data_IF_694470588474
#
_entry.id   IF_694470588474
#
_cell.length_a   1.000
_cell.length_b   1.000
_cell.length_c   1.000
_cell.angle_alpha   90.00
_cell.angle_beta   90.00
_cell.angle_gamma   90.00
#
_symmetry.space_group_name_H-M   'P 1'
#
loop_
_entity.id
_entity.type
_entity.pdbx_description
1 polymer ?
#
# COMPACT_ATOMS: atom_id res chain seq x y z
N UNK A 1 22.73 -26.04 -2.02
CA UNK A 1 21.79 -25.23 -1.39
C UNK A 1 21.64 -24.17 -2.45
N UNK A 2 22.56 -23.08 -2.86
CA UNK A 2 22.95 -22.25 -3.92
C UNK A 2 22.22 -22.88 -5.33
N UNK A 3 22.96 -24.09 -5.58
CA UNK A 3 22.49 -24.80 -6.83
C UNK A 3 20.89 -24.99 -7.04
N UNK A 4 20.02 -25.57 -5.79
CA UNK A 4 18.69 -25.31 -5.89
C UNK A 4 18.12 -24.16 -5.88
N UNK A 5 18.53 -22.92 -5.28
CA UNK A 5 18.65 -21.46 -5.28
C UNK A 5 18.47 -20.90 -6.77
N UNK A 6 19.19 -21.21 -7.40
CA UNK A 6 19.54 -21.24 -8.37
C UNK A 6 19.03 -21.41 -9.89
N UNK A 7 17.85 -22.71 -9.71
CA UNK A 7 16.87 -23.11 -10.12
C UNK A 7 15.27 -23.32 -9.90
N UNK A 8 14.73 -21.99 -8.98
CA UNK A 8 13.90 -21.66 -8.50
C UNK A 8 13.32 -22.67 -7.67
N UNK A 9 14.21 -24.29 -7.24
CA UNK A 9 13.36 -24.87 -6.20
C UNK A 9 13.81 -24.76 -4.79
N UNK A 10 12.70 -23.83 -4.13
CA UNK A 10 12.81 -23.23 -3.23
C UNK A 10 12.32 -24.08 -1.43
N UNK A 11 11.53 -25.16 -1.84
CA UNK A 11 11.47 -26.31 -0.69
C UNK A 11 12.87 -27.22 -0.24
N UNK A 12 13.68 -27.56 -1.50
CA UNK A 12 14.49 -28.28 -1.23
C UNK A 12 15.75 -27.54 -1.16
N UNK A 13 15.72 -26.20 -1.54
CA UNK A 13 16.96 -25.33 -0.62
C UNK A 13 16.72 -24.67 0.74
N UNK A 14 15.64 -24.82 1.36
CA UNK A 14 15.54 -24.55 2.79
C UNK A 14 15.28 -25.53 3.41
N UNK A 15 15.39 -26.83 2.71
CA UNK A 15 15.33 -27.65 3.57
C UNK A 15 17.14 -28.41 3.62
N UNK A 16 17.60 -27.97 2.46
CA UNK A 16 19.44 -28.07 3.07
C UNK A 16 19.62 -27.06 3.20
N UNK A 17 19.37 -26.04 3.75
CA UNK A 17 19.78 -25.06 4.55
C UNK A 17 19.35 -24.73 6.05
N UNK A 18 18.36 -25.82 6.58
CA UNK A 18 17.80 -25.95 7.36
C UNK A 18 19.17 -26.96 8.24
N UNK A 19 19.21 -27.93 7.32
CA UNK A 19 19.78 -29.16 7.76
C UNK A 19 21.44 -28.78 8.14
N UNK A 20 21.93 -27.76 7.65
CA UNK A 20 23.09 -26.94 7.88
C UNK A 20 23.02 -26.07 8.95
N UNK A 21 22.02 -25.92 9.80
CA UNK A 21 21.44 -24.98 10.74
C UNK A 21 21.87 -22.99 10.54
N UNK A 22 21.39 -22.88 8.75
CA UNK A 22 21.58 -21.65 8.33
C UNK A 22 20.67 -21.11 8.01
N UNK A 23 19.31 -20.64 9.08
CA UNK A 23 18.44 -20.38 8.53
C UNK A 23 18.08 -18.69 8.45
N UNK A 24 18.92 -18.15 8.75
CA UNK A 24 19.03 -16.91 8.54
C UNK A 24 18.97 -16.74 6.50
N UNK A 25 20.10 -17.57 6.22
CA UNK A 25 20.00 -17.62 4.78
C UNK A 25 18.81 -18.55 4.07
N UNK A 26 18.22 -19.06 4.81
CA UNK A 26 17.16 -19.85 4.27
C UNK A 26 16.03 -19.31 4.15
N UNK A 27 15.82 -17.97 4.63
CA UNK A 27 14.67 -17.12 5.27
C UNK A 27 15.39 -15.76 3.73
N UNK A 28 16.62 -15.34 3.50
CA UNK A 28 16.95 -14.57 2.76
C UNK A 28 16.99 -15.31 0.98
N UNK A 29 16.85 -16.29 1.02
CA UNK A 29 16.46 -16.98 -0.26
C UNK A 29 15.11 -16.83 -0.57
N UNK A 30 14.20 -17.28 0.60
CA UNK A 30 12.91 -17.51 0.26
C UNK A 30 12.45 -16.11 -0.24
N UNK A 31 12.99 -15.10 0.58
CA UNK A 31 13.07 -13.58 -0.01
C UNK A 31 13.23 -13.45 -1.43
N UNK A 32 14.58 -13.88 -2.14
CA UNK A 32 15.31 -13.57 -3.16
C UNK A 32 14.47 -14.44 -4.72
N UNK A 33 13.76 -15.40 -4.39
CA UNK A 33 12.95 -16.29 -4.86
C UNK A 33 11.10 -15.79 -4.88
N UNK A 34 11.00 -14.89 -4.59
CA UNK A 34 9.54 -14.06 -3.99
C UNK A 34 8.73 -15.32 -3.23
N UNK A 35 9.10 -15.90 -2.34
CA UNK A 35 8.18 -17.50 -1.80
C UNK A 35 8.49 -16.93 -0.22
N UNK A 36 7.71 -15.82 -0.23
CA UNK A 36 7.54 -15.05 1.21
C UNK A 36 7.07 -15.76 2.31
N UNK A 37 5.99 -16.40 1.84
CA UNK A 37 5.18 -16.91 3.18
C UNK A 37 6.05 -18.44 3.75
N UNK A 38 6.54 -18.96 3.16
CA UNK A 38 7.35 -19.95 3.64
C UNK A 38 8.61 -19.20 4.24
N UNK A 39 9.29 -18.10 3.85
CA UNK A 39 10.52 -17.48 4.59
C UNK A 39 9.52 -17.32 6.13
N UNK A 40 8.43 -16.54 5.58
CA UNK A 40 7.78 -16.07 7.22
C UNK A 40 7.30 -16.79 8.06
N UNK A 41 7.15 -18.27 7.52
CA UNK A 41 6.69 -19.27 8.25
C UNK A 41 8.12 -20.46 8.79
N UNK A 42 8.99 -20.06 8.23
CA UNK A 42 10.20 -20.33 8.76
C UNK A 42 11.22 -19.59 9.75
N UNK A 43 10.70 -18.53 9.79
CA UNK A 43 11.25 -17.13 10.62
C UNK A 43 10.42 -17.53 12.12
N UNK A 44 8.55 -17.54 12.11
CA UNK A 44 7.95 -17.68 13.01
C UNK A 44 8.75 -19.11 13.92
N UNK A 45 8.54 -19.94 12.76
CA UNK A 45 9.03 -21.69 13.94
C UNK A 45 10.55 -21.65 14.53
N UNK A 46 11.35 -20.63 14.16
CA UNK A 46 12.34 -20.38 15.01
C UNK A 46 12.57 -19.24 15.55
N UNK A 47 11.44 -18.16 15.72
CA UNK A 47 11.34 -16.91 16.72
C UNK A 47 12.56 -15.96 16.66
N UNK A 48 12.56 -15.91 15.13
CA UNK A 48 13.40 -14.66 14.82
C UNK A 48 12.97 -13.84 15.25
N UNK A 49 13.21 -13.01 16.40
CA UNK A 49 12.85 -11.60 17.38
C UNK A 49 12.58 -10.47 16.25
N UNK A 50 13.29 -9.91 15.43
CA UNK A 50 13.50 -9.04 14.20
C UNK A 50 12.98 -9.57 13.29
N UNK A 51 12.08 -10.16 12.89
CA UNK A 51 11.24 -10.71 11.93
C UNK A 51 10.72 -9.64 10.90
N UNK A 52 9.98 -8.75 11.64
CA UNK A 52 9.45 -7.25 11.11
C UNK A 52 10.85 -6.60 10.58
N UNK A 53 11.82 -6.19 11.26
CA UNK A 53 12.63 -5.48 11.22
C UNK A 53 13.36 -6.22 10.30
N UNK A 54 13.95 -7.13 9.95
CA UNK A 54 14.55 -8.20 8.57
C UNK A 54 13.45 -7.77 7.23
N UNK A 55 12.28 -8.22 7.30
CA UNK A 55 11.40 -7.60 6.01
C UNK A 55 11.61 -6.03 5.98
N UNK A 56 11.64 -5.55 7.32
CA UNK A 56 11.65 -4.09 6.21
C UNK A 56 13.13 -3.32 5.98
N UNK A 57 14.24 -4.29 6.07
CA UNK A 57 15.24 -3.78 5.77
C UNK A 57 15.37 -4.45 4.38
N UNK A 58 15.31 -5.76 4.36
CA UNK A 58 14.77 -6.42 2.69
C UNK A 58 14.10 -5.51 1.77
N UNK A 59 12.85 -5.26 2.21
CA UNK A 59 11.99 -4.14 1.40
C UNK A 59 12.89 -3.12 0.55
N UNK A 60 13.63 -2.36 1.97
CA UNK A 60 14.62 -0.91 1.31
C UNK A 60 15.69 -1.63 0.20
N UNK A 61 16.22 -2.67 0.37
CA UNK A 61 16.67 -3.38 -0.79
C UNK A 61 16.22 -3.56 -2.38
N UNK A 62 14.87 -4.29 -1.97
CA UNK A 62 14.45 -4.51 -3.60
C UNK A 62 13.99 -3.20 -3.73
N UNK A 63 13.55 -2.04 -3.30
CA UNK A 63 13.32 -0.74 -3.74
C UNK A 63 14.65 -0.41 -4.53
N UNK A 64 16.16 -0.57 -4.37
CA UNK A 64 17.08 -0.31 -4.78
C UNK A 64 17.43 -0.86 -6.42
N UNK A 65 17.20 -2.29 -5.55
CA UNK A 65 16.90 -3.00 -6.97
C UNK A 65 15.81 -3.09 -8.28
N UNK A 66 14.76 -1.60 -8.06
CA UNK A 66 13.64 -1.46 -9.02
C UNK A 66 12.49 -2.58 -9.18
N UNK A 67 12.81 -3.13 -7.98
CA UNK A 67 11.10 -4.22 -7.85
C UNK A 67 10.59 -3.73 -7.01
N UNK A 68 9.07 -2.58 -7.24
CA UNK A 68 8.54 -2.02 -5.94
C UNK A 68 7.94 -2.46 -5.52
N UNK A 69 6.77 -3.47 -6.77
CA UNK A 69 5.45 -4.22 -5.81
C UNK A 69 6.35 -5.11 -5.38
N UNK A 70 6.98 -5.97 -5.50
CA UNK A 70 7.83 -6.65 -4.22
C UNK A 70 7.75 -6.60 -3.42
N UNK A 71 8.89 -5.10 -2.88
CA UNK A 71 8.94 -4.70 -1.65
C UNK A 71 7.30 -3.96 -1.16
N UNK A 72 6.15 -3.64 -2.06
CA UNK A 72 5.32 -3.47 -1.51
C UNK A 72 4.16 -4.70 -0.43
N UNK A 73 4.48 -5.38 -1.70
CA UNK A 73 4.06 -6.83 -0.86
C UNK A 73 4.61 -7.22 0.42
N UNK A 74 6.18 -7.05 0.82
CA UNK A 74 6.85 -6.75 1.56
C UNK A 74 6.70 -5.94 2.91
N UNK A 75 5.93 -5.09 2.58
CA UNK A 75 5.64 -3.57 3.48
C UNK A 75 4.29 -4.39 4.30
N UNK A 76 3.45 -4.67 3.82
CA UNK A 76 2.19 -5.11 4.09
C UNK A 76 2.52 -6.51 4.52
N UNK A 77 3.17 -7.20 4.37
CA UNK A 77 3.54 -8.61 5.44
C UNK A 77 3.65 -8.03 7.10
N UNK A 78 4.65 -6.88 6.54
CA UNK A 78 5.22 -6.63 7.83
C UNK A 78 4.71 -5.43 8.49
N UNK A 79 3.39 -5.36 8.23
CA UNK A 79 2.35 -4.32 9.06
C UNK A 79 3.22 -2.83 8.70
N UNK A 80 3.69 -2.74 7.58
CA UNK A 80 4.23 -0.91 7.46
C UNK A 80 3.35 -0.89 6.25
N UNK A 81 2.12 -0.36 6.53
CA UNK A 81 1.22 -0.09 5.51
C UNK A 81 1.05 1.46 5.40
N UNK A 82 1.98 2.02 5.79
CA UNK A 82 1.89 3.52 5.43
C UNK A 82 3.35 3.45 4.30
N UNK A 83 4.34 3.00 4.47
CA UNK A 83 5.57 3.50 3.82
C UNK A 83 5.22 2.53 2.47
N UNK A 84 4.31 1.40 2.04
CA UNK A 84 3.41 0.41 1.35
C UNK A 84 2.71 1.68 0.30
N UNK A 85 1.82 2.49 0.86
CA UNK A 85 0.79 3.37 0.22
C UNK A 85 1.73 4.19 -0.42
N UNK A 86 2.83 4.74 0.57
CA UNK A 86 3.55 5.89 -0.25
C UNK A 86 4.25 5.09 -1.35
N UNK A 87 4.99 4.29 -1.66
CA UNK A 87 5.48 3.93 -2.66
C UNK A 87 4.45 4.16 -3.94
N UNK A 88 3.35 3.04 -3.36
CA UNK A 88 2.15 2.88 -4.29
C UNK A 88 1.71 4.17 -5.26
N UNK A 89 1.53 5.32 -4.25
CA UNK A 89 0.91 6.59 -4.87
C UNK A 89 2.69 7.16 -6.00
N UNK A 90 3.20 6.76 -5.17
CA UNK A 90 4.24 7.29 -6.39
C UNK A 90 4.29 6.49 -7.62
N UNK A 91 3.76 5.83 -7.44
CA UNK A 91 3.92 4.35 -9.01
C UNK A 91 2.56 4.93 -9.50
N UNK A 92 1.60 4.90 -8.84
CA UNK A 92 0.36 5.68 -9.57
C UNK A 92 0.38 7.09 -9.98
N UNK A 93 1.43 8.16 -9.35
CA UNK A 93 1.61 9.46 -9.95
C UNK A 93 2.13 9.41 -11.85
N UNK A 94 2.94 8.43 -11.17
CA UNK A 94 4.06 8.34 -12.72
C UNK A 94 3.28 7.58 -13.66
N UNK A 95 2.65 6.52 -13.44
CA UNK A 95 2.03 5.99 -14.29
C UNK A 95 0.56 6.76 -14.56
N UNK A 96 0.32 7.91 -13.81
CA UNK A 96 -0.66 9.21 -14.00
C UNK A 96 0.11 10.06 -15.53
N UNK A 97 1.22 10.16 -14.94
CA UNK A 97 1.64 10.51 -16.64
C UNK A 97 1.91 9.90 -17.91
N UNK A 98 1.68 8.90 -17.88
CA UNK A 98 1.85 7.84 -19.12
C UNK A 98 -0.03 7.62 -19.50
N UNK A 99 0.37 7.37 -20.73
CA UNK A 99 -1.03 6.93 -21.59
C UNK A 99 -1.15 5.43 -21.44
N UNK A 100 -1.14 5.11 -20.18
CA UNK A 100 -1.45 3.72 -19.76
C UNK A 100 -3.10 3.88 -19.07
N UNK A 101 -4.19 2.88 -19.64
CA UNK A 101 -5.74 2.69 -19.67
C UNK A 101 -6.22 3.21 -18.10
N UNK A 102 -6.94 3.57 -18.25
CA UNK A 102 -7.70 4.86 -17.16
C UNK A 102 -8.09 3.73 -15.84
N UNK A 103 -8.58 2.50 -16.29
CA UNK A 103 -8.45 1.25 -15.56
C UNK A 103 -7.90 1.06 -14.50
N UNK A 104 -6.43 0.71 -15.17
CA UNK A 104 -5.52 0.46 -14.33
C UNK A 104 -4.86 1.58 -13.29
N UNK A 105 -5.16 3.40 -13.99
CA UNK A 105 -5.17 4.06 -13.05
C UNK A 105 -5.34 4.14 -11.69
N UNK A 106 -7.16 4.05 -11.97
CA UNK A 106 -7.95 3.95 -11.11
C UNK A 106 -7.91 2.48 -10.04
N UNK A 107 -7.34 1.76 -10.40
CA UNK A 107 -7.30 0.63 -9.59
C UNK A 107 -6.15 0.58 -8.72
N UNK A 108 -5.17 1.33 -9.05
CA UNK A 108 -3.96 1.76 -8.12
C UNK A 108 -4.15 2.80 -6.97
N UNK A 109 -4.87 3.80 -7.55
CA UNK A 109 -5.27 4.73 -6.55
C UNK A 109 -5.85 4.02 -5.32
N UNK A 110 -6.97 2.92 -6.30
CA UNK A 110 -8.17 2.68 -4.81
C UNK A 110 -6.88 1.64 -4.18
N UNK A 111 -5.87 0.89 -4.41
CA UNK A 111 -5.06 0.06 -3.60
C UNK A 111 -4.44 0.44 -2.73
N UNK A 112 -4.03 1.94 -3.07
CA UNK A 112 -3.66 3.02 -1.90
C UNK A 112 -4.91 3.28 -1.25
N UNK A 113 -5.91 3.58 -1.33
CA UNK A 113 -6.75 3.71 -0.14
C UNK A 113 -6.63 2.86 0.24
N UNK A 114 -6.95 1.63 -0.15
CA UNK A 114 -7.01 0.48 0.55
C UNK A 114 -6.39 0.20 1.81
N UNK A 115 -4.87 0.28 1.70
CA UNK A 115 -3.89 0.04 2.28
C UNK A 115 -3.73 1.33 3.61
N UNK A 116 -4.22 2.63 3.20
CA UNK A 116 -4.07 3.30 4.11
C UNK A 116 -5.51 3.17 5.50
N UNK A 117 -6.44 2.46 4.74
CA UNK A 117 -7.40 2.28 5.83
C UNK A 117 -6.85 0.86 6.75
N UNK A 118 -5.82 -0.07 6.10
CA UNK A 118 -5.73 -0.98 6.59
C UNK A 118 -4.69 -0.65 7.58
N UNK A 119 -3.67 0.89 7.43
CA UNK A 119 -3.36 1.43 8.31
C UNK A 119 -4.05 2.09 9.69
N UNK A 120 -5.09 2.70 9.11
CA UNK A 120 -6.21 2.79 10.25
C UNK A 120 -6.55 2.06 11.14
N UNK A 121 -7.02 1.28 10.56
CA UNK A 121 -7.25 0.24 10.98
C UNK A 121 -6.66 -0.41 11.99
N UNK A 122 -4.77 -1.27 11.67
CA UNK A 122 -4.62 -1.53 12.84
C UNK A 122 -3.82 -0.64 13.47
N UNK A 123 -3.73 0.79 13.44
CA UNK A 123 -3.85 1.56 14.62
C UNK A 123 -4.78 2.02 15.89
N UNK A 124 -6.45 1.83 15.00
CA UNK A 124 -7.29 1.44 15.69
C UNK A 124 -7.24 0.55 16.66
N UNK A 125 -6.98 -1.04 16.33
CA UNK A 125 -6.59 -2.16 16.85
C UNK A 125 -5.54 -2.16 17.91
N UNK A 126 -4.43 -1.54 17.92
CA UNK A 126 -3.14 -1.36 18.95
C UNK A 126 -4.07 -0.13 20.37
N UNK A 127 -4.70 0.71 19.64
CA UNK A 127 -4.73 1.85 20.75
C UNK A 127 -5.98 0.67 21.49
N UNK A 128 -7.26 0.02 20.84
CA UNK A 128 -8.36 -0.36 21.48
C UNK A 128 -7.55 -1.64 22.69
N UNK A 129 -6.23 -2.31 22.65
CA UNK A 129 -5.88 -3.15 23.08
C UNK A 129 -5.17 -2.61 24.55
N UNK A 130 -4.63 -1.24 23.92
CA UNK A 130 -3.97 -0.59 25.30
C UNK A 130 -5.26 0.16 26.51
N UNK A 131 -6.08 0.64 25.64
CA UNK A 131 -7.67 1.06 26.23
C UNK A 131 -8.27 -0.08 27.26
N UNK A 132 -8.34 -1.35 27.23
CA UNK A 132 -8.62 -2.67 27.92
C UNK A 132 -7.92 -2.62 29.20
N UNK A 133 -6.81 -2.10 29.10
CA UNK A 133 -5.93 -1.58 30.51
C UNK A 133 -6.59 -0.82 31.16
N UNK A 134 -6.75 -0.02 31.01
CA UNK A 134 -7.30 1.52 31.90
C UNK A 134 -8.96 1.58 31.79
N UNK A 135 -9.76 1.44 32.48
CA UNK A 135 -10.93 1.65 32.98
C UNK A 135 -11.31 3.10 33.34
N UNK A 136 -10.83 3.88 32.40
CA UNK A 136 -11.89 5.21 32.73
C UNK A 136 -11.33 6.00 31.14
N UNK A 137 -12.10 6.41 29.89
CA UNK A 137 -12.08 7.27 28.84
C UNK A 137 -12.57 8.22 29.22
N UNK A 138 -11.82 9.04 29.69
CA UNK A 138 -12.05 10.65 29.90
C UNK A 138 -11.98 11.45 28.43
N UNK A 139 -12.99 11.98 28.31
CA UNK A 139 -13.07 13.15 27.06
C UNK A 139 -11.60 13.84 26.75
N UNK A 140 -10.67 14.06 27.89
CA UNK A 140 -8.99 14.49 27.83
C UNK A 140 -8.48 12.96 26.68
N UNK A 141 -8.90 11.91 27.00
CA UNK A 141 -7.80 10.79 26.42
C UNK A 141 -8.48 10.57 24.82
N UNK A 142 -9.56 10.72 24.50
CA UNK A 142 -10.30 10.66 23.49
C UNK A 142 -9.85 11.96 22.11
N UNK A 143 -9.72 13.15 23.37
CA UNK A 143 -8.83 14.28 22.61
C UNK A 143 -7.33 13.83 22.17
N UNK A 144 -6.81 13.19 23.24
CA UNK A 144 -5.11 13.20 22.92
C UNK A 144 -4.75 12.17 22.23
N UNK A 145 -5.88 11.16 22.15
CA UNK A 145 -5.86 9.62 20.83
C UNK A 145 -5.85 10.42 19.99
N UNK A 146 -7.05 11.79 19.54
CA UNK A 146 -6.97 12.42 17.84
C UNK A 146 -5.31 13.09 17.81
N UNK A 147 -5.11 13.77 19.02
CA UNK A 147 -3.66 15.00 18.99
C UNK A 147 -2.24 13.85 18.84
N UNK A 148 -2.32 12.75 19.31
CA UNK A 148 -1.54 11.46 18.82
C UNK A 148 -1.40 11.12 17.51
N UNK A 149 -2.71 10.50 16.96
CA UNK A 149 -2.87 10.80 15.52
C UNK A 149 -2.28 11.61 14.62
N UNK A 150 -2.06 12.75 15.54
CA UNK A 150 -1.57 13.72 14.09
C UNK A 150 0.11 13.91 14.77
N UNK A 151 0.37 13.66 16.12
CA UNK A 151 1.61 13.59 16.48
C UNK A 151 2.52 12.21 16.47
N UNK A 152 2.03 11.34 16.64
CA UNK A 152 2.20 9.48 16.30
C UNK A 152 2.76 9.52 14.99
N UNK A 153 1.78 9.73 14.28
CA UNK A 153 2.04 9.97 12.72
C UNK A 153 3.81 10.48 12.65
N UNK A 154 4.82 10.16 12.60
CA UNK A 154 6.30 11.06 12.91
C UNK A 154 6.05 10.85 11.26
N UNK A 155 5.47 11.07 10.09
CA UNK A 155 5.72 11.65 8.68
C UNK A 155 4.82 12.81 8.73
N UNK A 156 5.87 13.51 8.05
CA UNK A 156 5.95 15.09 7.49
C UNK A 156 4.48 15.26 7.33
N UNK A 157 4.11 16.71 6.82
CA UNK A 157 2.60 17.72 6.89
C UNK A 157 2.10 16.98 5.39
N UNK A 158 3.16 15.85 4.61
CA UNK A 158 2.63 15.57 2.77
C UNK A 158 1.81 14.30 3.67
N UNK A 159 2.26 13.23 4.86
CA UNK A 159 1.81 11.96 4.91
C UNK A 159 0.30 12.27 5.41
N UNK A 160 0.03 13.56 6.11
CA UNK A 160 -1.64 13.93 6.62
C UNK A 160 -2.23 14.20 5.39
N UNK A 161 -1.67 15.05 4.22
CA UNK A 161 -2.59 15.39 3.24
C UNK A 161 -2.57 13.66 2.39
N UNK A 162 -1.82 13.33 2.18
CA UNK A 162 -1.89 11.83 1.59
C UNK A 162 -3.10 10.76 2.24
N UNK A 163 -2.85 10.67 3.73
CA UNK A 163 -3.97 10.03 4.45
C UNK A 163 -5.23 10.73 4.24
N UNK A 164 -5.41 11.75 4.28
CA UNK A 164 -6.62 13.03 4.02
C UNK A 164 -7.32 12.80 2.80
N UNK A 165 -6.79 12.92 1.55
CA UNK A 165 -6.71 12.74 0.32
C UNK A 165 -6.59 11.75 -0.73
N UNK A 166 -6.25 10.31 0.13
CA UNK A 166 -5.76 9.48 -0.68
C UNK A 166 -7.22 8.72 -1.52
N UNK A 167 -8.44 9.21 -1.47
CA UNK A 167 -9.52 8.74 -2.07
C UNK A 167 -9.67 9.63 -3.73
N UNK A 168 -9.39 10.67 -3.68
CA UNK A 168 -9.63 12.12 -4.23
C UNK A 168 -9.06 11.55 -5.67
N UNK A 169 -8.06 11.04 -5.97
CA UNK A 169 -7.27 11.02 -7.33
C UNK A 169 -8.35 9.64 -7.87
N UNK A 170 -8.74 8.78 -6.95
CA UNK A 170 -9.50 7.47 -7.28
C UNK A 170 -11.01 7.96 -7.54
N UNK A 171 -11.69 8.96 -6.69
CA UNK A 171 -12.85 9.40 -6.70
C UNK A 171 -12.61 10.10 -8.35
N UNK A 172 -11.92 10.95 -9.05
CA UNK A 172 -11.29 12.09 -10.11
C UNK A 172 -11.29 10.95 -11.36
N UNK A 173 -10.82 9.78 -11.44
CA UNK A 173 -10.77 8.62 -12.28
C UNK A 173 -12.33 7.61 -12.51
N UNK A 174 -12.71 8.17 -11.53
CA UNK A 174 -13.71 7.12 -11.49
C UNK A 174 -15.07 8.12 -12.01
N UNK A 175 -15.17 9.16 -11.85
CA UNK A 175 -15.70 10.18 -12.78
C UNK A 175 -16.02 10.45 -14.06
N UNK A 176 -14.19 10.13 -14.30
CA UNK A 176 -13.97 9.99 -15.99
C UNK A 176 -14.50 9.12 -16.52
N UNK A 177 -14.59 7.65 -15.89
CA UNK A 177 -14.58 6.70 -16.97
C UNK A 177 -16.52 6.76 -16.74
N UNK A 178 -17.11 6.97 -15.67
CA UNK A 178 -18.56 7.18 -15.66
C UNK A 178 -19.11 8.09 -16.51
N UNK A 179 -18.44 9.23 -16.89
CA UNK A 179 -18.91 10.20 -17.76
C UNK A 179 -18.75 9.08 -19.69
N UNK A 180 -17.33 8.63 -19.78
CA UNK A 180 -17.43 7.73 -21.01
C UNK A 180 -18.67 7.20 -21.02
N UNK A 181 -18.76 6.46 -19.99
CA UNK A 181 -19.64 4.70 -20.75
C UNK A 181 -21.29 5.21 -20.42
N UNK A 182 -21.67 6.88 -19.95
CA UNK A 182 -22.77 7.42 -19.79
C UNK A 182 -22.96 8.03 -21.48
N UNK A 183 -21.82 8.73 -22.32
CA UNK A 183 -21.60 9.15 -23.92
C UNK A 183 -22.48 7.79 -24.12
N UNK A 184 -21.55 6.98 -24.14
CA UNK A 184 -21.53 5.69 -24.90
C UNK A 184 -22.89 4.78 -24.99
N UNK A 185 -23.50 4.95 -23.75
CA UNK A 185 -24.84 4.63 -23.35
C UNK A 185 -25.67 5.66 -23.56
N UNK A 186 -25.43 6.64 -24.82
CA UNK A 186 -26.60 7.83 -25.12
C UNK A 186 -27.50 8.48 -24.46
N UNK A 187 -26.57 8.94 -22.80
CA UNK A 187 -27.29 9.41 -21.68
C UNK A 187 -26.86 10.66 -21.95
N UNK A 188 -26.96 11.83 -22.57
CA UNK A 188 -26.17 12.97 -22.61
C UNK A 188 -26.13 13.63 -21.36
N UNK A 189 -27.67 13.45 -20.86
CA UNK A 189 -27.37 14.66 -19.75
C UNK A 189 -26.53 14.04 -18.72
N UNK A 190 -26.99 12.58 -18.24
CA UNK A 190 -26.37 12.09 -16.80
C UNK A 190 -24.49 12.31 -17.08
N UNK A 191 -24.28 12.46 -18.70
CA UNK A 191 -22.82 12.50 -18.75
C UNK A 191 -22.58 13.94 -18.85
N UNK A 192 -23.44 14.65 -18.95
CA UNK A 192 -22.70 16.19 -18.80
C UNK A 192 -22.84 16.84 -17.30
N UNK A 193 -23.62 16.03 -16.37
CA UNK A 193 -23.91 16.22 -14.83
C UNK A 193 -21.94 15.46 -14.13
N UNK A 194 -21.93 14.61 -14.94
CA UNK A 194 -20.47 13.86 -14.61
C UNK A 194 -19.54 14.67 -14.84
N UNK A 195 -19.90 14.81 -16.05
CA UNK A 195 -18.23 15.88 -16.50
C UNK A 195 -18.22 17.23 -16.10
N UNK A 196 -19.40 17.83 -15.37
CA UNK A 196 -19.25 19.28 -14.32
C UNK A 196 -18.80 18.89 -13.23
N UNK A 197 -19.03 17.38 -12.52
CA UNK A 197 -17.97 17.35 -11.46
C UNK A 197 -16.78 17.09 -11.25
N UNK A 198 -16.46 16.70 -12.60
CA UNK A 198 -15.14 16.69 -13.04
C UNK A 198 -14.00 17.98 -12.90
N UNK A 199 -14.89 19.04 -13.13
CA UNK A 199 -14.07 20.45 -12.68
C UNK A 199 -13.92 20.66 -10.90
N UNK A 200 -14.15 19.93 -10.24
CA UNK A 200 -13.83 20.40 -8.98
C UNK A 200 -12.40 19.33 -8.88
N UNK A 201 -12.01 18.63 -9.97
CA UNK A 201 -10.79 17.77 -9.75
C UNK A 201 -9.88 18.06 -10.51
N UNK A 202 -9.92 19.33 -11.16
CA UNK A 202 -8.89 20.18 -12.05
C UNK A 202 -7.39 20.37 -11.76
N UNK A 203 -7.00 19.55 -10.20
CA UNK A 203 -5.67 19.28 -9.68
C UNK A 203 -5.46 18.37 -9.97
N UNK A 204 -6.11 16.69 -10.41
CA UNK A 204 -5.49 16.00 -10.09
C UNK A 204 -5.64 15.50 -12.11
N UNK A 205 -6.40 15.84 -12.86
CA UNK A 205 -7.10 15.02 -14.00
C UNK A 205 -6.88 16.76 -14.78
N UNK A 206 -5.90 16.88 -16.02
CA UNK A 206 -5.09 17.47 -16.93
C UNK A 206 -6.74 18.24 -17.29
N UNK A 207 -7.00 19.99 -17.24
CA UNK A 207 -7.75 20.77 -17.55
C UNK A 207 -8.14 20.69 -18.82
N UNK A 208 -7.12 19.89 -19.91
CA UNK A 208 -7.76 19.92 -21.37
C UNK A 208 -8.79 18.91 -21.73
N UNK A 209 -8.43 17.75 -20.90
CA UNK A 209 -8.99 16.05 -20.87
C UNK A 209 -10.73 16.57 -20.03
N UNK A 210 -10.85 17.29 -19.07
CA UNK A 210 -12.09 17.27 -18.44
C UNK A 210 -13.14 18.38 -19.79
N UNK A 211 -12.40 19.34 -20.30
CA UNK A 211 -12.74 20.23 -21.10
C UNK A 211 -13.29 19.86 -22.48
N UNK A 212 -12.38 18.82 -22.91
CA UNK A 212 -12.83 18.09 -24.36
C UNK A 212 -14.24 16.87 -23.86
N UNK A 213 -14.61 16.90 -22.74
CA UNK A 213 -15.87 16.01 -22.26
C UNK A 213 -17.08 16.89 -21.74
N UNK A 214 -17.20 18.19 -21.94
CA UNK A 214 -18.30 19.07 -22.02
C UNK A 214 -18.69 19.42 -23.19
#
# INVERSE_FOLDING_TARGET
ADTFAGVGLCEQAVDAYKRCNRIQEAVQMCIELSQWDMGIELARHYNLSDLKALLTRQAKTLLSQNKPFDAIELYKKSANYLEAAKILYEIAENHSKENRSLLMKKKMYILCGLLVEQYRTAMKTTSRREKKSTAAISASDALQGLLTEETTGSGGVSDTQLLDNVWRPAEAYHFYILAQRQFKANNPEAALRSALTLTEYEDILPVQTIYNLI
#
